data_IF_473805250383
#
_entry.id   IF_473805250383
#
_cell.length_a   1.000
_cell.length_b   1.000
_cell.length_c   1.000
_cell.angle_alpha   90.00
_cell.angle_beta   90.00
_cell.angle_gamma   90.00
#
_symmetry.space_group_name_H-M   'P 1'
#
loop_
_entity.id
_entity.type
_entity.pdbx_description
1 polymer ?
#
# COMPACT_ATOMS: atom_id res chain seq x y z
N UNK A 1 -4.39 -6.28 -22.09
CA UNK A 1 -5.68 -7.38 -20.98
C UNK A 1 -4.74 -8.59 -20.45
N UNK A 2 -4.47 -8.56 -19.33
CA UNK A 2 -3.64 -9.60 -18.31
C UNK A 2 -4.48 -10.90 -18.76
N UNK A 3 -4.23 -12.16 -19.00
CA UNK A 3 -5.24 -13.25 -18.57
C UNK A 3 -4.45 -13.79 -17.28
N UNK A 4 -5.79 -13.83 -16.55
CA UNK A 4 -4.96 -14.80 -15.30
C UNK A 4 -5.68 -15.84 -15.45
N UNK A 5 -5.08 -16.97 -14.55
CA UNK A 5 -5.62 -18.31 -13.95
C UNK A 5 -5.69 -18.39 -12.55
N UNK A 6 -6.79 -18.53 -11.97
CA UNK A 6 -6.88 -19.11 -10.57
C UNK A 6 -7.48 -20.48 -10.61
N UNK A 7 -7.12 -20.72 -9.84
CA UNK A 7 -7.26 -22.42 -9.04
C UNK A 7 -8.54 -21.84 -8.04
N UNK A 8 -9.94 -22.24 -8.27
CA UNK A 8 -10.96 -22.00 -7.50
C UNK A 8 -11.77 -23.52 -7.11
N UNK A 9 -11.91 -23.58 -6.13
CA UNK A 9 -12.89 -24.78 -5.64
C UNK A 9 -14.11 -25.02 -6.25
N UNK A 10 -15.26 -26.24 -6.36
CA UNK A 10 -16.08 -26.39 -7.17
C UNK A 10 -17.11 -25.85 -6.84
N UNK A 11 -16.98 -26.11 -5.00
CA UNK A 11 -17.70 -25.27 -4.36
C UNK A 11 -17.83 -23.56 -4.50
N UNK A 12 -16.74 -23.22 -4.60
CA UNK A 12 -16.71 -21.80 -4.46
C UNK A 12 -17.42 -21.62 -5.92
N UNK A 13 -16.81 -21.96 -7.08
CA UNK A 13 -17.82 -21.95 -8.36
C UNK A 13 -18.87 -22.13 -8.26
N UNK A 14 -19.66 -22.82 -7.46
CA UNK A 14 -21.21 -23.07 -7.59
C UNK A 14 -21.47 -21.71 -6.56
N UNK A 15 -20.81 -21.05 -5.66
CA UNK A 15 -21.78 -20.16 -5.45
C UNK A 15 -21.84 -18.77 -6.01
N UNK A 16 -20.47 -18.14 -6.74
CA UNK A 16 -20.17 -17.65 -7.68
C UNK A 16 -21.16 -17.89 -8.81
N UNK A 17 -22.11 -18.99 -9.42
CA UNK A 17 -22.80 -19.10 -10.30
C UNK A 17 -24.15 -18.73 -9.73
N UNK A 18 -24.32 -18.97 -8.35
CA UNK A 18 -25.50 -18.71 -7.72
C UNK A 18 -25.93 -17.01 -7.45
N UNK A 19 -24.66 -16.35 -7.00
CA UNK A 19 -24.62 -15.24 -6.95
C UNK A 19 -25.01 -14.11 -7.98
N UNK A 20 -24.09 -14.81 -8.98
CA UNK A 20 -24.09 -14.37 -10.22
C UNK A 20 -25.79 -14.24 -10.63
N UNK A 21 -26.47 -15.07 -11.40
CA UNK A 21 -27.82 -15.13 -11.19
C UNK A 21 -28.35 -14.57 -10.24
N UNK A 22 -28.27 -14.55 -9.37
CA UNK A 22 -29.00 -13.66 -7.87
C UNK A 22 -28.88 -12.30 -8.44
N UNK A 23 -27.56 -11.60 -9.03
CA UNK A 23 -27.67 -9.93 -8.92
C UNK A 23 -27.59 -9.86 -10.56
N UNK A 24 -28.11 -10.73 -11.43
CA UNK A 24 -28.34 -10.47 -13.00
C UNK A 24 -26.72 -10.10 -13.63
N UNK A 25 -25.53 -10.27 -13.15
CA UNK A 25 -24.33 -9.74 -13.14
C UNK A 25 -23.43 -11.13 -14.08
N UNK A 26 -22.70 -10.99 -15.20
CA UNK A 26 -22.08 -12.00 -16.01
C UNK A 26 -20.73 -12.72 -14.52
N UNK A 27 -20.22 -13.56 -14.67
CA UNK A 27 -19.75 -14.42 -13.30
C UNK A 27 -18.47 -13.50 -13.28
N UNK A 28 -17.89 -13.20 -14.26
CA UNK A 28 -16.20 -12.61 -14.50
C UNK A 28 -16.73 -11.12 -13.86
N UNK A 29 -17.48 -10.19 -14.51
CA UNK A 29 -17.41 -9.14 -14.00
C UNK A 29 -18.02 -9.36 -12.01
N UNK A 30 -18.70 -10.19 -11.62
CA UNK A 30 -18.44 -10.46 -10.08
C UNK A 30 -17.34 -10.83 -9.35
N UNK A 31 -16.54 -11.71 -10.45
CA UNK A 31 -15.20 -12.24 -9.78
C UNK A 31 -14.22 -11.05 -9.92
N UNK A 32 -14.27 -9.97 -10.45
CA UNK A 32 -13.49 -9.00 -10.56
C UNK A 32 -13.95 -7.57 -9.70
N UNK A 33 -15.49 -7.74 -9.36
CA UNK A 33 -15.60 -6.94 -7.96
C UNK A 33 -15.24 -7.19 -6.64
N UNK A 34 -15.31 -9.09 -6.96
CA UNK A 34 -15.10 -10.04 -5.56
C UNK A 34 -13.46 -9.91 -5.32
N UNK A 35 -12.40 -9.72 -6.17
CA UNK A 35 -11.43 -9.22 -6.01
C UNK A 35 -10.84 -8.17 -5.75
N UNK A 36 -11.47 -6.97 -6.17
CA UNK A 36 -11.01 -5.98 -5.89
C UNK A 36 -11.50 -5.35 -4.54
N UNK A 37 -12.37 -5.63 -4.17
CA UNK A 37 -13.37 -5.77 -2.71
C UNK A 37 -12.61 -6.47 -1.45
N UNK A 38 -12.17 -7.69 -1.83
CA UNK A 38 -11.45 -8.77 -1.43
C UNK A 38 -9.96 -7.79 -1.16
N UNK A 39 -9.54 -7.21 -1.87
CA UNK A 39 -7.65 -6.63 -1.61
C UNK A 39 -8.07 -5.56 -1.42
N UNK A 40 -9.36 -4.58 -1.06
CA UNK A 40 -9.00 -3.16 -0.17
C UNK A 40 -9.43 -3.66 1.25
N UNK A 41 -10.11 -5.46 1.29
CA UNK A 41 -10.16 -5.32 2.58
C UNK A 41 -8.95 -6.57 3.38
N UNK A 42 -8.23 -6.87 2.87
CA UNK A 42 -6.54 -7.32 3.04
C UNK A 42 -5.76 -6.54 2.52
N UNK A 43 -5.63 -5.33 2.52
CA UNK A 43 -4.56 -4.09 2.19
C UNK A 43 -5.53 -3.23 2.73
N UNK A 44 -5.88 -2.78 3.86
CA UNK A 44 -6.84 -1.39 4.00
C UNK A 44 -6.03 0.19 3.67
N UNK A 45 -6.99 0.59 3.06
CA UNK A 45 -6.15 2.06 2.60
C UNK A 45 -5.26 2.67 4.05
N UNK A 46 -4.22 2.52 4.28
CA UNK A 46 -3.24 3.17 5.21
C UNK A 46 -3.90 3.84 6.12
N UNK A 47 -4.50 3.83 6.97
CA UNK A 47 -4.40 5.37 7.59
C UNK A 47 -3.80 6.15 7.53
N UNK A 48 -3.46 7.14 8.01
CA UNK A 48 -2.96 8.31 7.37
C UNK A 48 -1.56 8.16 9.14
N UNK A 49 -2.11 7.72 10.13
CA UNK A 49 -1.26 7.61 11.35
C UNK A 49 -0.58 6.39 10.93
N UNK A 50 -0.95 5.19 10.63
CA UNK A 50 0.01 4.16 10.56
C UNK A 50 0.74 3.86 9.00
N UNK A 51 -0.09 5.21 7.96
CA UNK A 51 1.72 5.23 7.21
C UNK A 51 2.88 5.73 8.00
N UNK A 52 2.52 6.56 8.53
CA UNK A 52 3.40 7.65 9.45
C UNK A 52 4.67 6.80 10.36
N UNK A 53 3.72 5.53 11.08
CA UNK A 53 3.96 4.66 12.03
C UNK A 53 5.08 3.58 11.05
N UNK A 54 4.60 3.53 10.06
CA UNK A 54 5.12 2.74 9.14
C UNK A 54 6.56 3.01 9.03
N UNK A 55 6.49 4.04 8.20
CA UNK A 55 7.48 5.26 7.76
C UNK A 55 8.59 5.16 8.82
N UNK A 56 8.24 5.73 9.96
CA UNK A 56 9.33 5.79 11.16
C UNK A 56 10.00 4.70 11.71
N UNK A 57 9.40 3.44 11.37
CA UNK A 57 9.70 2.02 11.88
C UNK A 57 11.10 1.37 10.75
N UNK A 58 10.54 2.40 9.64
CA UNK A 58 11.57 1.57 8.71
C UNK A 58 12.66 2.70 8.64
N UNK A 59 12.87 4.05 9.34
CA UNK A 59 13.85 5.01 9.72
C UNK A 59 14.77 4.35 10.56
N UNK A 60 13.74 3.95 11.67
CA UNK A 60 14.97 3.37 12.77
C UNK A 60 15.23 1.73 12.48
N UNK A 61 14.92 1.74 11.10
CA UNK A 61 16.12 0.12 10.60
C UNK A 61 17.04 0.61 9.44
N UNK A 62 16.90 1.57 9.14
CA UNK A 62 18.19 2.02 8.32
C UNK A 62 19.32 2.70 9.32
N UNK A 63 20.65 2.13 8.83
CA UNK A 63 21.90 2.18 9.74
C UNK A 63 22.21 3.97 9.29
N UNK A 64 21.79 4.85 9.77
CA UNK A 64 22.37 6.00 9.67
C UNK A 64 23.89 6.16 10.19
N UNK A 65 25.26 6.10 9.24
CA UNK A 65 26.10 6.40 9.80
C UNK A 65 26.84 7.53 10.47
N UNK A 66 27.65 7.01 11.25
CA UNK A 66 28.38 8.34 12.35
C UNK A 66 28.53 9.56 11.56
N UNK A 67 28.18 10.67 12.15
CA UNK A 67 28.03 11.97 11.22
C UNK A 67 27.06 12.55 10.59
N UNK A 68 26.41 11.80 10.35
CA UNK A 68 24.82 12.23 10.11
C UNK A 68 24.13 13.26 10.09
N UNK A 69 23.65 14.21 9.55
CA UNK A 69 23.15 15.15 10.94
C UNK A 69 21.74 15.01 10.96
N UNK A 70 21.62 15.56 12.13
CA UNK A 70 20.13 15.45 12.69
C UNK A 70 19.09 16.55 12.93
N UNK A 71 19.61 17.52 11.66
CA UNK A 71 18.80 18.69 11.58
C UNK A 71 18.52 18.79 10.11
N UNK A 72 18.24 17.28 9.10
CA UNK A 72 17.90 17.38 7.91
C UNK A 72 16.53 17.94 7.81
N UNK A 73 15.96 17.63 8.41
CA UNK A 73 13.94 18.69 8.42
C UNK A 73 14.39 20.04 8.11
N UNK A 74 15.50 20.35 9.04
CA UNK A 74 15.60 21.84 9.21
C UNK A 74 16.19 22.79 8.25
N UNK A 75 17.11 22.27 8.07
CA UNK A 75 18.11 22.57 6.79
C UNK A 75 18.69 21.62 5.82
N UNK A 76 17.06 20.89 4.79
CA UNK A 76 17.16 19.85 3.99
C UNK A 76 17.67 20.96 2.39
N UNK A 77 17.29 22.13 2.66
CA UNK A 77 17.81 23.22 1.64
C UNK A 77 19.30 23.03 1.31
N UNK A 78 19.87 23.19 2.48
CA UNK A 78 21.68 23.36 2.63
C UNK A 78 22.08 21.78 1.94
N UNK A 79 21.65 20.46 2.50
CA UNK A 79 22.10 19.22 2.05
C UNK A 79 21.91 18.85 1.06
N UNK A 80 20.58 19.22 -0.23
CA UNK A 80 20.26 19.32 -1.33
C UNK A 80 21.14 20.35 -2.53
N UNK A 81 21.38 21.17 -2.02
CA UNK A 81 21.58 22.51 -2.94
C UNK A 81 22.89 23.53 -2.11
N UNK A 82 23.51 23.00 -1.13
CA UNK A 82 24.30 23.63 -0.72
C UNK A 82 24.67 25.55 -0.08
N UNK A 83 23.38 25.72 0.05
CA UNK A 83 22.72 26.76 0.65
C UNK A 83 23.49 27.13 2.17
N UNK A 84 23.23 28.09 2.81
CA UNK A 84 23.31 28.33 4.06
C UNK A 84 22.52 27.53 5.22
N UNK A 85 22.63 26.84 6.78
CA UNK A 85 22.08 26.95 7.24
C UNK A 85 21.13 27.56 8.05
N UNK A 86 20.43 27.14 8.06
CA UNK A 86 18.69 27.81 8.77
C UNK A 86 19.11 27.60 10.22
N UNK A 87 19.18 26.55 10.27
CA UNK A 87 19.87 26.35 12.19
C UNK A 87 21.00 25.35 12.45
N UNK A 88 21.19 26.43 13.31
CA UNK A 88 22.97 25.43 13.73
C UNK A 88 22.53 25.17 15.14
N UNK A 89 22.07 23.95 15.41
CA UNK A 89 21.88 22.86 16.65
C UNK A 89 22.80 22.25 17.28
#
# INVERSE_FOLDING_TARGET
>A
MQRISVHITDETKQRIGLAAKAKRKVEADLIREAIDEGLKRIYPPTSSAQALLNLAKLAEQMPTKPGTPNDVSENHDYYAWGGKKKSER
#
